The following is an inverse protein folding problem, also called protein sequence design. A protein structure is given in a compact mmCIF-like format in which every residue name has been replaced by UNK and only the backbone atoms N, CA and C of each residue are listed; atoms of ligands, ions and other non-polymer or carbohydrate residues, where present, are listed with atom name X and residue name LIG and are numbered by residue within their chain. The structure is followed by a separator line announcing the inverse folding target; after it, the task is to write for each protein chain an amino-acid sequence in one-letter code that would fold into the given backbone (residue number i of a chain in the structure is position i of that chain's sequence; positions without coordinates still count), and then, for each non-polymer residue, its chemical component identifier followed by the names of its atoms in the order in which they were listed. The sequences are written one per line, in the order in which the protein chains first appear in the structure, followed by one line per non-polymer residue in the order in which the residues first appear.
data_IF_723835836561
#
_entry.id   IF_723835836561
#
_cell.length_a   1.000
_cell.length_b   1.000
_cell.length_c   1.000
_cell.angle_alpha   90.00
_cell.angle_beta   90.00
_cell.angle_gamma   90.00
#
_symmetry.space_group_name_H-M   'P 1'
#
loop_
_entity.id
_entity.type
_entity.pdbx_description
1 polymer ?
#
# COMPACT_ATOMS: atom_id res chain seq x y z
N UNK A 1 1.31 16.96 -15.79
CA UNK A 1 0.73 16.35 -14.55
C UNK A 1 0.41 17.32 -13.65
N UNK A 2 -0.41 17.36 -12.91
CA UNK A 2 -1.57 18.35 -12.11
C UNK A 2 -1.54 17.73 -10.92
N UNK A 3 -1.22 18.85 -9.82
CA UNK A 3 -1.09 18.67 -8.51
C UNK A 3 -2.66 18.91 -8.15
N UNK A 4 -3.29 18.22 -7.16
CA UNK A 4 -4.02 18.29 -6.15
C UNK A 4 -3.73 18.91 -4.42
N UNK A 5 -4.16 19.46 -4.04
CA UNK A 5 -4.33 19.97 -2.96
C UNK A 5 -5.42 19.34 -1.88
N UNK A 6 -4.99 18.71 -0.64
CA UNK A 6 -6.11 18.82 0.26
C UNK A 6 -6.95 19.70 0.07
N UNK A 7 -8.22 19.67 0.92
CA UNK A 7 -9.19 21.10 1.38
C UNK A 7 -8.47 22.13 2.09
N UNK A 8 -8.89 23.07 2.07
CA UNK A 8 -8.73 24.00 2.86
C UNK A 8 -8.27 23.92 4.32
N UNK A 9 -7.16 24.55 5.13
CA UNK A 9 -7.39 24.29 6.50
C UNK A 9 -7.03 22.29 7.36
N UNK A 10 -6.89 21.80 6.68
CA UNK A 10 -6.07 20.25 6.43
C UNK A 10 -5.16 20.07 7.24
N UNK A 11 -5.06 19.79 8.46
CA UNK A 11 -4.31 19.60 9.26
C UNK A 11 -3.30 17.92 9.40
N UNK A 12 -2.29 17.75 9.33
CA UNK A 12 -1.38 16.55 8.39
C UNK A 12 -0.90 15.77 10.44
N UNK A 13 -2.14 15.95 11.70
CA UNK A 13 -1.24 15.14 12.50
C UNK A 13 -1.97 14.05 12.69
N UNK A 14 -1.01 13.22 13.28
CA UNK A 14 -1.77 11.55 13.57
C UNK A 14 -3.17 11.30 14.05
N UNK A 15 -3.67 10.82 13.35
CA UNK A 15 -5.50 10.10 13.55
C UNK A 15 -6.14 11.21 12.58
N UNK A 16 -5.62 12.38 12.01
CA UNK A 16 -6.66 13.21 10.81
C UNK A 16 -6.80 12.59 9.65
N UNK A 17 -7.86 12.81 8.95
CA UNK A 17 -8.58 12.45 7.67
C UNK A 17 -7.95 13.32 6.79
N UNK A 18 -7.36 12.96 5.85
CA UNK A 18 -6.73 13.91 4.87
C UNK A 18 -7.44 14.03 3.69
N UNK A 19 -8.21 14.66 3.41
CA UNK A 19 -9.18 14.36 1.95
C UNK A 19 -8.44 15.35 0.93
N UNK A 20 -8.14 14.98 -0.48
CA UNK A 20 -8.19 15.59 -1.80
C UNK A 20 -8.49 15.21 -3.08
N UNK A 21 -9.32 16.72 -3.01
CA UNK A 21 -10.68 16.20 -4.43
C UNK A 21 -9.68 16.48 -5.52
N UNK A 22 -10.83 16.34 -6.57
CA UNK A 22 -10.42 16.83 -7.64
C UNK A 22 -12.00 17.37 -8.05
N UNK A 23 -12.27 18.75 -8.35
CA UNK A 23 -13.88 19.23 -8.20
C UNK A 23 -14.13 19.75 -9.52
N UNK A 24 -12.84 19.67 -10.26
CA UNK A 24 -12.85 20.87 -12.00
C UNK A 24 -13.85 19.87 -12.69
N UNK A 25 -14.63 21.25 -13.41
CA UNK A 25 -15.66 20.40 -14.80
C UNK A 25 -14.29 20.32 -15.58
N UNK A 26 -14.60 19.33 -16.45
CA UNK A 26 -14.07 19.88 -18.17
C UNK A 26 -13.03 19.09 -18.11
N UNK A 27 -12.58 18.05 -17.18
CA UNK A 27 -11.33 17.54 -17.09
C UNK A 27 -11.22 15.91 -17.62
N UNK A 28 -10.36 15.37 -18.20
CA UNK A 28 -10.06 14.08 -18.58
C UNK A 28 -8.79 13.63 -17.82
N UNK A 29 -9.01 12.71 -16.66
CA UNK A 29 -7.79 12.27 -15.99
C UNK A 29 -7.21 10.84 -16.04
N UNK A 30 -6.26 10.97 -15.90
CA UNK A 30 -5.87 8.75 -16.23
C UNK A 30 -5.20 8.83 -14.80
N UNK A 31 -6.21 8.11 -13.63
CA UNK A 31 -5.55 7.51 -12.52
C UNK A 31 -4.89 6.72 -12.77
N UNK A 32 -4.45 5.96 -13.12
CA UNK A 32 -3.01 4.66 -13.04
C UNK A 32 -1.79 5.56 -13.10
N UNK A 33 -1.26 6.37 -14.07
CA UNK A 33 -0.73 7.25 -14.08
C UNK A 33 -0.22 8.27 -12.49
N UNK A 34 -1.22 8.14 -11.40
CA UNK A 34 -0.95 9.31 -10.54
C UNK A 34 -0.07 8.89 -9.23
N UNK A 35 0.23 9.96 -8.94
CA UNK A 35 1.04 9.43 -7.67
C UNK A 35 0.85 10.50 -6.26
N UNK A 36 1.46 10.24 -5.07
CA UNK A 36 1.18 10.94 -3.75
C UNK A 36 2.80 11.76 -3.69
N UNK A 37 2.43 12.81 -3.60
CA UNK A 37 4.06 13.49 -3.09
C UNK A 37 3.57 14.18 -1.88
N UNK A 38 4.57 13.92 -1.11
CA UNK A 38 4.68 14.21 0.35
C UNK A 38 6.26 15.03 0.75
N UNK A 39 6.11 16.40 1.50
CA UNK A 39 7.24 16.33 2.20
C UNK A 39 7.25 16.57 3.35
N UNK A 40 8.06 16.32 4.51
CA UNK A 40 8.24 16.60 5.89
C UNK A 40 9.28 16.59 6.18
N UNK A 41 9.98 16.36 7.87
CA UNK A 41 11.12 16.04 8.46
C UNK A 41 10.58 15.39 9.24
N UNK A 42 11.53 14.22 10.00
CA UNK A 42 12.19 13.28 10.69
C UNK A 42 12.94 14.16 12.08
N UNK A 43 11.96 14.25 13.17
CA UNK A 43 12.22 15.14 14.17
C UNK A 43 12.85 14.06 15.30
N UNK A 44 13.33 14.39 16.90
CA UNK A 44 12.96 14.09 17.87
C UNK A 44 12.22 15.13 18.47
N UNK A 45 10.94 14.82 18.96
CA UNK A 45 9.61 15.21 19.44
C UNK A 45 10.12 16.82 21.21
N UNK A 46 11.33 15.81 21.58
CA UNK A 46 11.66 16.97 22.61
C UNK A 46 12.38 18.11 22.16
N UNK A 47 13.24 17.21 21.34
CA UNK A 47 14.77 18.79 20.83
C UNK A 47 13.91 19.56 19.79
N UNK A 48 13.36 18.73 18.74
CA UNK A 48 12.67 18.99 17.69
C UNK A 48 13.87 19.44 16.98
N UNK A 49 15.04 18.66 17.11
CA UNK A 49 15.84 18.39 16.14
C UNK A 49 15.99 17.21 15.31
N UNK A 50 16.95 16.66 14.34
CA UNK A 50 17.06 15.89 13.61
C UNK A 50 18.17 15.07 14.30
N UNK A 51 17.85 13.81 14.62
CA UNK A 51 18.89 12.91 15.52
C UNK A 51 19.75 11.53 14.61
N UNK A 52 21.08 11.70 14.65
CA UNK A 52 21.85 10.58 13.46
C UNK A 52 21.20 8.92 13.70
N UNK A 53 20.79 9.38 15.00
CA UNK A 53 20.23 7.47 15.56
C UNK A 53 18.70 7.29 14.81
N UNK A 54 18.00 8.09 14.25
CA UNK A 54 17.02 8.00 13.84
C UNK A 54 17.27 7.66 12.42
N UNK A 55 16.55 6.57 11.69
CA UNK A 55 16.39 6.29 10.46
C UNK A 55 14.75 6.28 10.43
N UNK A 56 14.36 6.40 8.50
CA UNK A 56 13.18 5.74 7.81
C UNK A 56 13.45 4.54 7.95
N UNK A 57 12.24 3.39 7.70
CA UNK A 57 11.93 1.79 7.44
C UNK A 57 11.23 2.16 6.03
N UNK A 58 12.11 0.68 5.04
CA UNK A 58 11.58 0.74 4.17
C UNK A 58 9.84 0.67 3.95
N UNK A 59 9.44 1.63 3.19
CA UNK A 59 8.16 2.23 2.41
C UNK A 59 7.67 3.02 3.55
N UNK A 60 8.29 3.43 4.22
CA UNK A 60 7.91 4.69 5.65
C UNK A 60 6.62 5.52 5.35
N UNK A 61 6.50 5.86 4.19
CA UNK A 61 5.73 6.51 3.67
C UNK A 61 4.00 5.77 3.99
N UNK A 62 4.31 4.36 3.64
CA UNK A 62 2.81 4.13 3.51
C UNK A 62 2.67 3.53 4.80
N UNK A 63 3.64 3.49 6.10
CA UNK A 63 3.41 2.95 7.38
C UNK A 63 3.12 4.37 7.99
N UNK A 64 2.91 5.70 7.77
CA UNK A 64 2.47 6.70 7.97
C UNK A 64 0.58 6.90 8.05
N UNK A 65 -0.18 5.91 7.27
CA UNK A 65 -1.10 6.00 7.13
C UNK A 65 -2.13 4.49 7.82
N UNK A 66 -3.27 4.60 8.28
CA UNK A 66 -3.69 3.33 8.44
C UNK A 66 -5.10 3.07 7.25
N UNK A 67 -5.23 3.66 6.83
CA UNK A 67 -6.27 3.37 5.56
C UNK A 67 -5.93 4.84 4.78
N UNK A 68 -6.01 3.59 3.27
CA UNK A 68 -6.24 4.41 1.96
C UNK A 68 -7.59 4.40 1.35
N UNK A 69 -8.49 5.24 1.09
CA UNK A 69 -9.25 4.94 0.55
C UNK A 69 -9.61 6.03 -1.50
N UNK A 70 -10.22 5.46 -2.54
CA UNK A 70 -10.00 6.49 -3.33
C UNK A 70 -11.91 6.25 -3.79
N UNK A 71 -12.25 7.20 -4.05
CA UNK A 71 -13.66 7.75 -3.81
C UNK A 71 -14.36 7.75 -5.28
N UNK A 72 -14.92 7.87 -6.34
CA UNK A 72 -15.54 8.40 -7.77
C UNK A 72 -17.32 8.25 -7.57
N UNK A 73 -17.43 9.65 -7.30
CA UNK A 73 -19.10 10.01 -7.23
C UNK A 73 -19.44 10.03 -6.05
N UNK A 74 -18.29 10.19 -5.10
CA UNK A 74 -19.04 9.92 -3.54
C UNK A 74 -18.85 8.27 -3.46
N UNK A 75 -18.69 7.35 -3.90
CA UNK A 75 -18.88 5.90 -3.76
C UNK A 75 -17.36 5.56 -3.56
N UNK A 76 -16.96 4.73 -2.74
CA UNK A 76 -15.85 3.94 -2.27
C UNK A 76 -15.41 2.82 -3.57
N UNK A 77 -14.68 3.39 -4.26
CA UNK A 77 -14.37 2.38 -5.09
C UNK A 77 -13.74 1.01 -4.65
N UNK A 78 -11.87 1.85 -4.15
CA UNK A 78 -11.13 1.08 -3.91
C UNK A 78 -10.73 1.37 -2.36
N UNK A 79 -9.98 0.21 -1.28
CA UNK A 79 -9.38 0.69 0.15
C UNK A 79 -8.45 -0.52 0.13
N UNK A 80 -7.55 0.52 1.29
CA UNK A 80 -6.48 -0.18 1.31
C UNK A 80 -6.32 -0.13 3.18
N UNK A 81 -6.67 -1.20 3.51
CA UNK A 81 -6.60 -1.25 5.04
C UNK A 81 -4.78 -1.31 5.28
N UNK A 82 -4.28 -0.81 6.37
CA UNK A 82 -2.65 -0.57 7.28
C UNK A 82 -1.69 -0.87 5.65
N UNK A 83 -1.74 0.32 4.92
CA UNK A 83 -1.22 0.17 3.69
C UNK A 83 0.45 -0.19 3.95
N UNK A 84 0.82 0.48 4.93
CA UNK A 84 2.12 0.08 5.44
C UNK A 84 2.81 -1.52 5.30
N UNK A 85 2.41 -2.21 6.12
CA UNK A 85 2.17 -3.74 5.74
C UNK A 85 1.68 -4.17 4.16
N UNK A 86 0.50 -4.02 3.70
CA UNK A 86 -0.18 -4.71 2.38
C UNK A 86 1.15 -4.16 1.31
N UNK A 87 1.43 -3.17 1.28
CA UNK A 87 1.97 -2.69 0.01
C UNK A 87 3.49 -3.13 0.53
N UNK A 88 3.83 -2.59 1.42
CA UNK A 88 5.43 -3.51 1.45
C UNK A 88 5.68 -5.16 1.72
N UNK A 89 4.27 -5.90 1.94
CA UNK A 89 4.66 -7.53 1.54
C UNK A 89 4.24 -6.96 -0.30
N UNK A 90 3.34 -6.58 -1.10
CA UNK A 90 3.36 -6.53 -2.10
C UNK A 90 4.79 -6.41 -2.85
N UNK A 91 5.26 -5.22 -2.60
CA UNK A 91 6.18 -5.00 -3.20
C UNK A 91 7.54 -5.82 -3.32
N UNK A 92 7.47 -6.56 -1.89
CA UNK A 92 8.75 -7.46 -1.62
C UNK A 92 8.53 -8.85 -2.44
N UNK A 93 7.03 -9.00 -2.74
CA UNK A 93 6.87 -10.30 -3.56
C UNK A 93 6.75 -10.09 -5.34
N UNK A 94 6.20 -8.53 -5.59
CA UNK A 94 6.15 -8.30 -7.14
C UNK A 94 7.12 -7.41 -7.68
N UNK A 95 7.89 -6.65 -7.15
CA UNK A 95 9.28 -5.61 -7.90
C UNK A 95 9.87 -6.54 -7.87
N UNK A 96 10.61 -6.33 -9.60
CA UNK A 96 11.42 -6.95 -9.69
C UNK A 96 13.15 -5.94 -9.53
N UNK A 97 14.32 -6.13 -9.12
CA UNK A 97 15.25 -5.56 -9.03
C UNK A 97 15.15 -4.32 -9.61
N UNK A 98 15.17 -3.77 -10.96
CA UNK A 98 15.24 -2.94 -11.27
C UNK A 98 13.54 -1.99 -10.92
N UNK A 99 12.62 -2.18 -11.08
CA UNK A 99 11.60 -1.82 -9.81
C UNK A 99 12.08 -0.81 -9.04
N UNK A 100 12.67 -1.90 -8.31
CA UNK A 100 12.90 -1.80 -6.73
C UNK A 100 13.96 -0.69 -6.79
N UNK A 101 15.15 -0.45 -7.53
CA UNK A 101 15.76 0.08 -7.69
C UNK A 101 14.93 1.91 -8.11
N UNK A 102 14.09 1.95 -9.16
CA UNK A 102 13.49 2.71 -9.75
C UNK A 102 12.74 3.21 -8.09
N UNK A 103 12.47 2.47 -7.28
CA UNK A 103 11.27 3.18 -6.81
C UNK A 103 12.69 3.73 -4.94
N UNK A 104 13.37 3.94 -5.24
CA UNK A 104 14.37 4.11 -3.98
C UNK A 104 14.17 6.08 -3.31
N UNK A 105 13.25 6.76 -4.63
CA UNK A 105 13.10 8.00 -4.61
C UNK A 105 11.88 8.02 -3.50
N UNK A 106 10.87 6.74 -3.82
CA UNK A 106 9.61 6.80 -3.45
C UNK A 106 9.75 6.12 -1.86
N UNK A 107 11.24 5.69 -1.11
CA UNK A 107 11.15 4.90 0.13
C UNK A 107 11.42 3.38 0.00
N UNK A 108 11.34 3.19 -1.22
CA UNK A 108 11.62 1.45 -1.15
C UNK A 108 13.11 1.06 -1.33
N UNK A 109 14.01 0.28 -0.45
CA UNK A 109 15.37 -0.08 -1.06
C UNK A 109 15.38 -1.68 -0.30
N UNK A 110 15.86 -2.49 -1.44
CA UNK A 110 15.45 -3.68 -0.89
C UNK A 110 16.53 -4.61 -0.32
N UNK A 111 17.65 -3.54 -0.26
CA UNK A 111 19.44 -4.24 0.40
C UNK A 111 19.69 -3.46 1.75
N UNK A 112 18.91 -2.23 2.25
CA UNK A 112 19.24 -1.47 3.14
C UNK A 112 17.81 -0.38 3.32
N UNK A 113 18.32 0.21 4.30
CA UNK A 113 17.38 1.82 5.05
C UNK A 113 17.11 2.92 3.97
N UNK A 114 15.97 3.09 3.40
CA UNK A 114 16.32 4.39 2.60
C UNK A 114 17.09 5.41 3.07
N UNK A 115 17.50 6.38 2.03
CA UNK A 115 18.41 7.19 2.87
C UNK A 115 17.87 8.74 1.94
N UNK A 116 16.55 8.95 2.27
CA UNK A 116 16.13 9.97 1.12
C UNK A 116 15.65 11.17 2.18
N UNK A 117 16.35 11.39 3.26
CA UNK A 117 16.51 12.55 3.82
C UNK A 117 17.84 13.49 3.56
N UNK A 118 17.35 14.82 3.89
CA UNK A 118 18.88 15.72 3.83
C UNK A 118 19.50 15.68 5.77
N UNK A 119 21.27 16.19 5.74
CA UNK A 119 21.42 16.29 7.13
C UNK A 119 20.34 17.13 7.90
N UNK A 120 19.36 17.57 7.22
CA UNK A 120 18.69 18.44 8.97
C UNK A 120 17.19 17.24 9.04
N UNK A 121 17.01 16.38 8.04
CA UNK A 121 15.97 15.42 8.44
C UNK A 121 14.92 15.61 7.73
N UNK A 122 15.02 16.69 6.46
CA UNK A 122 13.66 16.80 5.51
C UNK A 122 13.80 15.87 4.41
N UNK A 123 12.45 15.53 4.17
CA UNK A 123 12.49 14.85 3.27
C UNK A 123 11.60 15.05 1.72
N UNK A 124 11.58 14.61 0.82
CA UNK A 124 10.54 14.80 -0.48
C UNK A 124 10.57 13.58 -0.79
N UNK A 125 8.84 12.77 -1.35
CA UNK A 125 8.88 11.68 -1.83
C UNK A 125 7.93 12.25 -2.59
N UNK A 126 7.89 10.80 -3.99
CA UNK A 126 6.95 10.69 -4.85
C UNK A 126 6.39 9.00 -4.57
N UNK A 127 5.53 9.25 -4.23
CA UNK A 127 4.97 7.49 -4.80
C UNK A 127 4.07 7.30 -5.41
N UNK A 128 4.02 5.99 -6.86
CA UNK A 128 3.24 6.03 -7.75
C UNK A 128 1.67 4.98 -6.92
N UNK A 129 0.65 5.82 -7.52
CA UNK A 129 -0.32 5.16 -6.52
C UNK A 129 -0.98 3.97 -6.93
N UNK A 130 -0.06 3.34 -8.08
CA UNK A 130 -0.29 1.69 -8.41
C UNK A 130 0.85 0.96 -7.07
N UNK A 131 1.74 1.63 -6.58
CA UNK A 131 2.29 1.02 -5.48
C UNK A 131 1.46 0.75 -4.06
N UNK A 132 0.46 1.60 -3.97
CA UNK A 132 -0.24 1.62 -3.05
C UNK A 132 -1.61 0.94 -2.85
N UNK A 133 -2.61 1.10 -4.33
CA UNK A 133 -3.49 0.25 -4.15
C UNK A 133 -3.50 0.28 -5.66
N UNK A 134 -4.53 -1.04 -5.59
CA UNK A 134 -5.09 -2.04 -6.51
C UNK A 134 -5.89 -1.43 -7.90
N UNK A 135 -6.70 -0.64 -7.70
CA UNK A 135 -7.40 0.16 -8.85
C UNK A 135 -6.43 0.87 -9.95
N UNK A 136 -5.48 1.22 -9.24
CA UNK A 136 -4.16 2.28 -9.55
C UNK A 136 -3.53 1.89 -10.47
N UNK A 137 -2.80 0.21 -10.10
CA UNK A 137 -2.43 -0.62 -10.92
C UNK A 137 -3.07 -1.19 -12.25
N UNK A 138 -4.72 -1.92 -12.05
CA UNK A 138 -4.94 -2.16 -13.26
C UNK A 138 -5.71 -1.30 -14.32
N UNK A 139 -6.60 -0.29 -13.75
CA UNK A 139 -7.53 0.62 -14.32
C UNK A 139 -7.46 1.37 -15.08
N UNK A 140 -6.38 1.60 -16.85
CA UNK A 140 -6.08 1.94 -17.53
C UNK A 140 -6.69 2.92 -18.25
N UNK A 141 -8.13 3.29 -18.04
CA UNK A 141 -9.16 4.08 -18.60
C UNK A 141 -9.26 5.28 -17.62
N UNK A 142 -9.41 6.32 -19.06
CA UNK A 142 -9.79 7.94 -18.51
C UNK A 142 -10.71 8.39 -18.10
N UNK A 143 -11.26 8.72 -17.03
CA UNK A 143 -12.00 9.36 -16.19
C UNK A 143 -12.43 10.78 -16.51
N UNK A 144 -13.78 11.06 -17.29
CA UNK A 144 -14.16 12.32 -17.93
C UNK A 144 -15.08 12.94 -16.59
N UNK A 145 -14.88 13.76 -16.21
CA UNK A 145 -16.41 15.08 -15.84
C UNK A 145 -16.52 14.46 -14.58
N UNK A 146 -15.87 13.50 -14.25
CA UNK A 146 -16.48 12.73 -12.84
C UNK A 146 -15.41 13.42 -11.30
N UNK A 147 -16.30 13.66 -10.34
CA UNK A 147 -16.02 14.14 -8.94
C UNK A 147 -14.61 12.92 -8.29
N UNK A 148 -13.56 12.88 -7.98
CA UNK A 148 -12.60 11.66 -7.34
C UNK A 148 -12.30 12.27 -6.49
N UNK A 149 -12.39 11.55 -5.20
CA UNK A 149 -11.33 12.29 -3.61
C UNK A 149 -10.71 10.87 -3.76
N UNK A 150 -9.25 11.34 -3.33
CA UNK A 150 -8.31 10.41 -2.63
C UNK A 150 -8.21 11.14 -1.08
N UNK A 151 -8.52 9.76 0.11
CA UNK A 151 -8.93 10.24 1.55
C UNK A 151 -7.63 8.92 2.05
N UNK A 152 -6.76 9.76 2.48
CA UNK A 152 -5.99 9.10 3.46
C UNK A 152 -6.43 9.32 5.36
N UNK A 153 -6.21 8.29 6.18
CA UNK A 153 -6.33 8.34 7.32
C UNK A 153 -4.84 8.41 7.91
N UNK A 154 -4.28 9.21 8.57
CA UNK A 154 -2.80 9.23 8.98
C UNK A 154 -3.34 8.27 10.59
N UNK A 155 -1.94 7.47 10.80
CA UNK A 155 -1.74 6.77 11.61
C UNK A 155 -1.54 7.08 13.17
N UNK A 156 -2.23 6.89 13.97
CA UNK A 156 -1.83 7.31 15.05
C UNK A 156 -0.76 7.80 16.05
N UNK A 157 -0.02 7.01 15.35
CA UNK A 157 1.81 6.83 15.52
C UNK A 157 2.51 6.65 14.48
N UNK A 158 3.82 7.31 14.82
CA UNK A 158 4.78 7.86 13.58
C UNK A 158 5.79 5.93 13.78
N UNK A 159 5.46 5.68 14.79
CA UNK A 159 6.65 4.78 15.38
C UNK A 159 6.96 3.19 14.28
N UNK A 160 5.70 3.17 13.44
CA UNK A 160 6.37 2.00 12.62
C UNK A 160 6.79 2.54 11.31
N UNK A 161 6.83 3.65 11.31
CA UNK A 161 7.93 4.09 9.96
C UNK A 161 9.08 4.72 10.27
N UNK A 162 9.43 4.63 11.52
CA UNK A 162 10.86 5.23 11.75
C UNK A 162 11.39 4.23 12.65
N UNK A 163 12.65 4.05 12.33
CA UNK A 163 13.40 2.98 13.49
C UNK A 163 14.46 3.91 14.26
N UNK A 164 15.14 3.67 15.50
CA UNK A 164 16.39 3.99 15.90
C UNK A 164 17.09 2.81 16.75
N UNK A 165 18.53 2.96 17.41
CA UNK A 165 18.86 2.23 18.25
C UNK A 165 18.54 2.47 19.32
N UNK A 166 17.98 3.58 19.74
CA UNK A 166 17.97 3.56 21.33
C UNK A 166 16.69 4.36 21.23
N UNK A 167 15.69 3.48 22.60
CA UNK A 167 14.60 3.40 23.08
C UNK A 167 14.10 4.50 23.61
N UNK A 168 14.78 5.48 24.23
CA UNK A 168 14.03 6.80 24.68
C UNK A 168 13.92 7.63 24.32
N UNK A 169 14.23 7.57 22.98
CA UNK A 169 13.88 8.47 22.06
C UNK A 169 12.75 9.16 21.25
N UNK A 170 11.73 9.88 21.39
CA UNK A 170 10.15 9.75 20.47
C UNK A 170 10.54 10.78 19.50
N UNK A 171 10.45 9.71 18.62
CA UNK A 171 10.58 10.25 16.98
C UNK A 171 9.37 10.47 16.74
N UNK A 172 9.12 11.86 15.56
CA UNK A 172 8.15 12.49 15.22
C UNK A 172 7.86 12.92 13.64
N UNK A 173 7.19 12.62 13.01
CA UNK A 173 7.48 12.89 11.37
C UNK A 173 6.04 14.07 10.94
N UNK A 174 6.94 15.41 10.98
CA UNK A 174 6.74 17.04 11.16
C UNK A 174 5.95 16.38 9.23
N UNK A 175 4.57 16.62 8.81
CA UNK A 175 4.26 16.64 7.39
C UNK A 175 3.93 18.32 6.84
N UNK A 176 4.22 18.90 6.18
CA UNK A 176 4.27 20.04 5.85
C UNK A 176 3.33 20.12 4.27
N UNK A 177 3.39 18.79 3.38
CA UNK A 177 2.86 18.87 2.06
C UNK A 177 2.41 17.73 2.20
N UNK A 178 1.19 17.17 1.53
CA UNK A 178 0.77 16.13 0.96
C UNK A 178 -0.15 16.71 -0.61
N UNK A 179 -0.01 16.45 -1.64
CA UNK A 179 -0.29 16.29 -2.94
C UNK A 179 -0.96 14.94 -3.66
N UNK A 180 -1.98 15.36 -4.05
CA UNK A 180 -2.19 14.27 -5.26
C UNK A 180 -2.22 14.80 -6.61
N UNK A 181 -0.96 13.82 -7.40
CA UNK A 181 -0.26 14.22 -8.59
C UNK A 181 -1.15 13.49 -9.20
N UNK A 182 -1.64 13.65 -10.56
CA UNK A 182 -2.60 13.35 -11.59
C UNK A 182 -2.78 13.92 -12.95
N UNK A 183 -2.62 13.64 -13.58
CA UNK A 183 -1.95 13.52 -15.35
C UNK A 183 -3.71 14.20 -15.86
N UNK A 184 -4.00 15.50 -16.66
CA UNK A 184 -4.82 15.61 -17.15
C UNK A 184 -4.55 15.54 -18.22
N UNK A 185 -5.66 14.42 -19.52
CA UNK A 185 -5.25 14.39 -20.87
C UNK A 185 -6.25 15.57 -21.64
N UNK A 186 -5.12 15.95 -22.57
CA UNK A 186 -6.15 16.99 -23.62
C UNK A 186 -5.84 16.40 -24.73
N UNK A 187 -7.57 15.90 -25.43
CA UNK A 187 -8.47 15.22 -26.56
C UNK A 187 -8.15 16.04 -27.90
N UNK A 188 -7.67 15.58 -29.06
CA UNK A 188 -8.08 16.98 -30.10
C UNK A 188 -9.80 16.59 -29.75
N UNK A 189 -10.49 17.78 -30.69
CA UNK A 189 -11.63 18.13 -30.48
C UNK A 189 -12.62 16.99 -31.37
N UNK A 190 -12.01 16.33 -32.37
CA UNK A 190 -12.38 15.41 -32.98
C UNK A 190 -12.87 14.03 -32.42
N UNK A 191 -11.82 13.77 -31.52
CA UNK A 191 -12.02 12.87 -30.45
C UNK A 191 -12.74 13.19 -28.92
N UNK A 192 -12.87 14.46 -28.60
CA UNK A 192 -13.74 15.03 -28.08
C UNK A 192 -14.94 14.70 -28.08
N UNK A 193 -15.41 15.38 -29.34
CA UNK A 193 -16.53 14.55 -30.18
C UNK A 193 -17.42 13.05 -29.96
N UNK A 194 -16.26 12.32 -29.92
CA UNK A 194 -16.22 10.29 -30.43
C UNK A 194 -16.66 10.85 -28.63
N UNK A 195 -15.73 10.75 -27.80
CA UNK A 195 -16.28 10.43 -27.02
C UNK A 195 -17.23 11.47 -25.36
N UNK A 196 -17.88 12.32 -26.14
CA UNK A 196 -19.25 12.93 -26.09
C UNK A 196 -20.20 12.32 -26.36
N UNK A 197 -20.44 11.77 -27.56
CA UNK A 197 -21.08 10.70 -28.17
C UNK A 197 -21.31 9.32 -27.01
N UNK A 198 -20.50 8.99 -27.20
CA UNK A 198 -19.78 7.71 -25.58
C UNK A 198 -20.90 7.76 -24.33
N UNK A 199 -20.44 8.88 -23.69
CA UNK A 199 -21.22 9.50 -22.73
C UNK A 199 -22.48 9.32 -22.59
N UNK A 200 -23.05 10.46 -23.80
CA UNK A 200 -24.88 10.69 -23.90
C UNK A 200 -25.11 9.45 -24.08
N UNK A 201 -24.45 8.04 -24.62
CA UNK A 201 -24.86 6.87 -24.94
C UNK A 201 -25.73 6.38 -23.41
N UNK A 202 -25.05 6.59 -22.44
CA UNK A 202 -24.98 6.01 -21.08
C UNK A 202 -24.73 4.52 -20.49
N UNK A 203 -23.57 4.32 -21.31
CA UNK A 203 -22.88 3.03 -21.34
C UNK A 203 -22.32 2.68 -20.08
N UNK A 204 -22.53 1.60 -19.06
CA UNK A 204 -21.87 1.41 -18.10
C UNK A 204 -20.34 1.24 -18.35
N UNK A 205 -19.58 2.05 -17.17
CA UNK A 205 -18.42 1.58 -17.08
C UNK A 205 -17.69 0.61 -16.32
N UNK A 206 -17.42 -0.63 -16.48
CA UNK A 206 -17.50 -1.70 -16.01
C UNK A 206 -15.69 -1.22 -15.00
N UNK A 207 -15.21 -1.36 -13.76
CA UNK A 207 -14.42 -0.85 -13.33
C UNK A 207 -13.57 -2.43 -12.79
N UNK A 208 -12.86 -3.13 -13.49
CA UNK A 208 -12.41 -4.48 -13.13
C UNK A 208 -10.74 -4.23 -12.84
N UNK A 209 -10.50 -4.66 -11.64
CA UNK A 209 -9.19 -4.34 -10.92
C UNK A 209 -8.57 -5.39 -9.53
N UNK A 210 -7.61 -5.30 -9.59
CA UNK A 210 -7.68 -6.34 -8.52
C UNK A 210 -7.30 -5.56 -7.34
N UNK A 211 -8.21 -5.54 -6.23
CA UNK A 211 -8.26 -5.12 -4.70
C UNK A 211 -7.10 -5.69 -4.00
N UNK A 212 -6.61 -5.18 -2.64
CA UNK A 212 -5.87 -5.58 -1.87
C UNK A 212 -6.32 -5.94 -0.72
N UNK A 213 -6.74 -7.41 0.19
CA UNK A 213 -7.03 -7.46 1.46
C UNK A 213 -6.48 -8.15 2.32
N UNK A 214 -6.04 -7.09 3.57
CA UNK A 214 -5.19 -7.76 5.17
C UNK A 214 -6.14 -7.88 5.88
N UNK A 215 -5.75 -9.69 6.03
CA UNK A 215 -5.90 -10.04 7.64
C UNK A 215 -4.70 -9.93 8.24
N UNK A 216 -4.88 -9.56 9.41
CA UNK A 216 -3.73 -9.24 10.75
C UNK A 216 -3.96 -10.10 12.24
N UNK A 217 -3.46 -11.12 12.26
CA UNK A 217 -3.53 -11.83 14.06
C UNK A 217 -2.81 -11.19 14.38
N UNK A 218 -2.51 -10.34 15.43
CA UNK A 218 -2.27 -9.42 16.43
C UNK A 218 -1.45 -10.92 17.25
N UNK A 219 -1.83 -11.83 17.66
CA UNK A 219 -1.92 -12.99 18.12
C UNK A 219 -2.27 -14.15 17.42
N UNK A 220 -0.89 -15.30 17.02
CA UNK A 220 -1.15 -16.63 16.87
C UNK A 220 -1.20 -17.46 17.62
N UNK A 221 -2.48 -18.24 17.71
CA UNK A 221 -2.53 -19.58 18.31
C UNK A 221 -1.73 -20.32 18.47
N UNK A 222 -1.53 -21.37 19.16
CA UNK A 222 -0.56 -22.42 19.29
C UNK A 222 -1.46 -23.58 18.58
N UNK A 223 -1.75 -23.44 17.02
CA UNK A 223 -2.78 -24.09 16.05
C UNK A 223 -1.65 -24.62 15.18
N UNK A 224 -1.96 -25.55 14.41
CA UNK A 224 -1.57 -25.93 13.13
C UNK A 224 -2.81 -25.76 12.15
N UNK A 225 -3.64 -24.92 12.46
CA UNK A 225 -4.87 -24.54 11.69
C UNK A 225 -5.51 -23.33 11.80
N UNK A 226 -5.42 -22.66 11.07
CA UNK A 226 -6.41 -21.38 11.43
C UNK A 226 -7.23 -21.21 10.00
N UNK A 227 -8.31 -20.30 10.51
CA UNK A 227 -9.52 -20.06 9.44
C UNK A 227 -9.84 -18.61 9.43
N UNK A 228 -10.09 -17.91 8.30
CA UNK A 228 -10.14 -16.93 8.11
C UNK A 228 -11.99 -16.64 7.59
N UNK A 229 -12.20 -15.84 8.18
CA UNK A 229 -13.75 -15.54 6.56
C UNK A 229 -13.46 -14.51 5.57
N UNK A 230 -13.18 -15.44 4.21
CA UNK A 230 -12.96 -14.71 3.07
C UNK A 230 -14.49 -13.79 2.88
N UNK A 231 -14.95 -12.72 2.88
CA UNK A 231 -16.17 -12.40 2.06
C UNK A 231 -16.56 -12.21 0.53
N UNK A 232 -16.66 -13.37 0.35
CA UNK A 232 -16.43 -13.49 -1.40
C UNK A 232 -18.31 -13.15 -1.59
N UNK A 233 -18.35 -11.72 -2.44
CA UNK A 233 -19.40 -11.18 -2.87
C UNK A 233 -20.07 -12.45 -3.99
N UNK A 234 -21.40 -13.24 -4.14
CA UNK A 234 -21.54 -14.40 -4.86
C UNK A 234 -21.12 -13.96 -6.44
N UNK A 235 -20.23 -14.44 -7.02
CA UNK A 235 -19.59 -14.38 -8.44
C UNK A 235 -18.30 -13.43 -8.80
N UNK A 236 -18.91 -12.25 -8.49
CA UNK A 236 -17.96 -11.30 -8.65
C UNK A 236 -16.52 -10.98 -7.77
N UNK A 237 -15.87 -11.31 -6.82
CA UNK A 237 -14.67 -11.43 -6.26
C UNK A 237 -14.12 -12.85 -6.22
N UNK A 238 -12.73 -13.27 -6.97
CA UNK A 238 -12.14 -14.13 -7.09
C UNK A 238 -11.09 -13.83 -6.37
N UNK A 239 -10.23 -14.87 -5.37
CA UNK A 239 -9.12 -14.61 -4.76
C UNK A 239 -8.26 -15.15 -5.80
N UNK A 240 -7.46 -14.36 -6.31
CA UNK A 240 -6.33 -14.94 -7.19
C UNK A 240 -4.57 -15.33 -6.16
N UNK A 241 -4.43 -14.61 -5.13
CA UNK A 241 -3.29 -15.34 -4.85
C UNK A 241 -3.44 -14.71 -3.02
N UNK A 242 -3.37 -15.99 -2.52
CA UNK A 242 -2.87 -15.46 -1.06
C UNK A 242 -1.58 -15.72 -0.72
N UNK A 243 -0.79 -14.59 0.33
CA UNK A 243 0.28 -14.24 0.31
C UNK A 243 -0.06 -14.43 2.16
N UNK A 244 1.23 -15.53 2.95
CA UNK A 244 1.20 -15.12 4.02
C UNK A 244 2.60 -14.74 4.61
N UNK A 245 2.43 -14.11 5.36
CA UNK A 245 3.66 -13.47 6.12
C UNK A 245 3.74 -13.75 7.77
N UNK A 246 4.90 -13.35 8.17
CA UNK A 246 4.84 -13.39 9.67
C UNK A 246 6.21 -12.34 10.27
N UNK A 247 5.57 -12.02 11.84
CA UNK A 247 6.53 -10.84 12.35
C UNK A 247 6.49 -11.23 13.73
N UNK A 248 7.71 -11.01 14.41
CA UNK A 248 7.52 -11.31 15.84
C UNK A 248 7.76 -10.11 16.52
N UNK A 249 6.98 -9.50 17.06
CA UNK A 249 7.37 -8.22 18.35
C UNK A 249 8.07 -7.42 17.50
N UNK A 250 7.17 -6.85 16.33
CA UNK A 250 8.01 -5.52 15.90
C UNK A 250 7.49 -4.29 15.73
N UNK A 251 5.90 -4.44 15.35
CA UNK A 251 4.96 -3.57 15.60
C UNK A 251 4.55 -2.35 16.83
N UNK A 252 5.13 -1.27 16.85
CA UNK A 252 4.86 -0.16 17.64
C UNK A 252 6.28 0.02 18.45
N UNK A 253 7.27 -1.05 17.71
CA UNK A 253 8.99 -1.23 18.22
C UNK A 253 9.94 -0.30 17.75
N UNK A 254 10.72 1.02 18.46
CA UNK A 254 11.03 1.65 18.00
C UNK A 254 12.88 1.11 17.68
N UNK A 255 12.71 0.35 18.05
CA UNK A 255 14.30 -0.58 17.99
C UNK A 255 14.27 -1.59 16.91
N UNK A 256 12.97 -2.11 16.23
CA UNK A 256 13.07 -3.35 15.30
C UNK A 256 11.96 -2.67 13.92
N UNK A 257 12.83 -3.42 13.33
CA UNK A 257 12.37 -2.73 11.90
C UNK A 257 10.93 -3.76 11.22
N UNK A 258 9.88 -3.04 11.19
CA UNK A 258 8.14 -2.86 10.54
C UNK A 258 8.37 -3.58 9.59
N UNK A 259 9.09 -3.24 8.74
CA UNK A 259 9.05 -3.78 7.19
C UNK A 259 9.75 -4.81 6.94
N UNK A 260 9.99 -5.94 7.75
CA UNK A 260 10.88 -7.13 7.83
C UNK A 260 9.77 -8.26 8.39
N UNK A 261 10.21 -9.09 7.99
CA UNK A 261 9.31 -10.35 7.77
C UNK A 261 9.96 -11.44 8.26
N UNK A 262 9.55 -11.96 9.39
CA UNK A 262 10.46 -13.60 9.39
C UNK A 262 10.51 -14.73 9.00
N UNK A 263 11.32 -15.44 9.10
CA UNK A 263 11.35 -17.54 8.18
C UNK A 263 11.12 -18.13 9.24
N UNK A 264 9.65 -18.22 9.45
CA UNK A 264 9.12 -19.33 10.45
C UNK A 264 9.73 -21.14 10.09
N UNK A 265 10.55 -20.85 9.11
CA UNK A 265 10.82 -22.37 8.95
C UNK A 265 9.65 -23.70 8.39
N UNK A 266 8.66 -22.79 8.07
CA UNK A 266 7.53 -23.40 8.07
C UNK A 266 6.89 -24.52 6.90
N UNK A 267 6.79 -25.41 6.96
CA UNK A 267 6.52 -26.24 5.74
C UNK A 267 5.22 -27.15 5.84
N UNK A 268 4.64 -27.69 4.48
CA UNK A 268 3.33 -27.95 4.17
C UNK A 268 2.16 -27.40 4.55
N UNK A 269 2.02 -25.59 4.26
CA UNK A 269 1.72 -24.75 4.12
C UNK A 269 0.87 -25.36 3.24
N UNK A 270 -0.72 -25.32 3.75
CA UNK A 270 -1.95 -25.67 2.85
C UNK A 270 -3.10 -24.69 3.23
N UNK A 271 -3.82 -24.03 1.96
CA UNK A 271 -4.94 -23.10 2.02
C UNK A 271 -5.92 -23.79 1.53
N UNK A 272 -6.93 -23.88 2.43
CA UNK A 272 -8.14 -24.43 2.03
C UNK A 272 -9.30 -23.69 1.86
N UNK A 273 -9.33 -23.31 0.05
CA UNK A 273 -10.43 -22.34 -0.18
C UNK A 273 -11.97 -23.24 -0.63
N UNK A 274 -12.83 -22.74 -0.16
CA UNK A 274 -13.91 -23.83 -0.53
C UNK A 274 -13.89 -25.25 -0.24
N UNK A 275 -13.62 -25.84 -1.45
CA UNK A 275 -13.62 -27.51 -1.64
C UNK A 275 -12.16 -27.38 -2.47
N UNK A 276 -11.35 -26.65 -2.71
CA UNK A 276 -10.19 -26.57 -2.96
C UNK A 276 -9.06 -26.68 -2.14
N UNK A 277 -7.42 -27.40 -2.78
CA UNK A 277 -6.89 -27.22 -1.85
C UNK A 277 -5.27 -26.60 -2.43
N UNK A 278 -4.80 -25.67 -2.17
CA UNK A 278 -3.10 -25.13 -2.42
C UNK A 278 -2.28 -24.34 -1.83
N UNK A 279 -1.13 -25.34 -2.26
CA UNK A 279 -0.60 -26.48 -3.51
C UNK A 279 -1.03 -27.61 -3.04
N UNK A 280 -1.51 -28.54 -4.48
CA UNK A 280 -2.34 -29.76 -4.20
C UNK A 280 -1.36 -30.68 -3.40
N UNK A 281 0.23 -30.56 -4.07
CA UNK A 281 1.29 -31.30 -3.39
C UNK A 281 1.82 -30.91 -2.17
N UNK A 282 2.22 -31.54 -1.49
CA UNK A 282 3.23 -31.28 -0.69
C UNK A 282 4.83 -31.38 -0.53
N UNK A 283 5.09 -30.07 -1.20
CA UNK A 283 6.33 -29.11 -1.49
C UNK A 283 7.09 -28.83 -0.38
N UNK A 284 8.12 -29.51 -0.26
CA UNK A 284 9.34 -28.88 0.86
C UNK A 284 9.93 -27.29 -0.06
N UNK A 285 9.12 -26.02 -0.11
CA UNK A 285 10.21 -25.14 -0.46
C UNK A 285 11.57 -25.58 -0.42
N UNK A 286 12.44 -25.28 -1.23
CA UNK A 286 13.80 -25.39 -1.38
C UNK A 286 14.32 -24.20 -2.29
N UNK A 287 15.02 -23.50 -1.26
CA UNK A 287 15.73 -22.27 -1.81
C UNK A 287 17.17 -22.49 -2.80
N UNK A 288 17.30 -21.70 -3.46
CA UNK A 288 18.74 -21.47 -4.48
C UNK A 288 19.44 -19.88 -4.55
N UNK A 289 20.22 -19.74 -3.51
CA UNK A 289 20.78 -18.29 -3.68
C UNK A 289 21.23 -17.57 -4.63
N UNK A 290 21.15 -18.26 -6.16
CA UNK A 290 21.30 -17.45 -7.26
C UNK A 290 20.03 -17.41 -8.22
N UNK A 291 18.84 -17.76 -7.54
CA UNK A 291 17.65 -17.49 -8.93
C UNK A 291 16.62 -16.62 -7.93
N UNK A 292 16.31 -15.47 -8.73
CA UNK A 292 15.20 -14.72 -8.27
C UNK A 292 13.77 -15.62 -7.78
N UNK A 293 13.11 -14.56 -7.33
CA UNK A 293 11.72 -15.11 -7.05
C UNK A 293 10.71 -15.00 -7.71
N UNK A 294 10.94 -16.21 -8.20
CA UNK A 294 9.68 -17.19 -8.01
C UNK A 294 10.30 -18.01 -6.85
N UNK A 295 9.32 -18.10 -5.78
CA UNK A 295 9.04 -18.81 -4.70
C UNK A 295 10.44 -18.87 -3.91
N UNK A 296 10.02 -18.13 -1.90
CA UNK A 296 10.84 -18.30 -1.30
C UNK A 296 11.18 -18.84 -0.19
N UNK A 297 12.25 -19.27 0.05
CA UNK A 297 12.62 -19.92 1.52
C UNK A 297 14.09 -20.56 1.75
N UNK A 298 14.89 -20.71 2.35
CA UNK A 298 15.40 -21.14 3.48
C UNK A 298 16.69 -20.35 4.43
N UNK A 299 17.26 -20.97 5.41
CA UNK A 299 16.92 -21.83 6.23
C UNK A 299 18.18 -21.10 7.69
N UNK A 300 17.86 -21.21 9.14
CA UNK A 300 18.16 -21.33 10.11
C UNK A 300 17.29 -21.68 11.35
N UNK A 301 17.57 -22.81 12.41
CA UNK A 301 16.67 -22.51 13.60
C UNK A 301 17.21 -21.46 14.46
N UNK A 302 16.21 -20.69 15.68
CA UNK A 302 15.97 -20.60 16.31
C UNK A 302 14.82 -20.58 17.07
N UNK A 303 14.59 -21.76 17.92
CA UNK A 303 13.41 -21.28 19.13
C UNK A 303 13.63 -20.30 19.82
N UNK A 304 12.74 -19.38 20.23
CA UNK A 304 12.15 -18.48 21.21
C UNK A 304 11.25 -17.66 20.94
N UNK A 305 9.78 -17.86 21.96
CA UNK A 305 8.49 -17.00 22.03
C UNK A 305 8.61 -15.59 22.00
N UNK A 306 7.89 -15.09 21.18
CA UNK A 306 6.86 -13.81 21.48
C UNK A 306 6.38 -13.59 20.59
N UNK A 307 5.14 -13.20 20.13
CA UNK A 307 4.37 -12.46 19.57
C UNK A 307 4.79 -12.92 17.70
N UNK A 308 4.23 -13.57 17.42
CA UNK A 308 4.42 -14.10 16.02
C UNK A 308 2.91 -13.06 15.28
N UNK A 309 2.62 -12.80 14.43
CA UNK A 309 1.51 -12.00 13.90
C UNK A 309 1.27 -12.78 12.63
N UNK A 310 0.34 -13.53 11.98
CA UNK A 310 0.24 -14.03 10.58
C UNK A 310 -0.46 -13.13 10.07
N UNK A 311 -0.13 -12.09 8.86
CA UNK A 311 -0.60 -11.69 7.85
C UNK A 311 -1.17 -12.43 6.85
N UNK A 312 -2.45 -13.05 6.76
CA UNK A 312 -3.02 -13.32 5.28
C UNK A 312 -3.27 -12.27 4.36
N UNK A 313 -2.59 -12.07 3.05
CA UNK A 313 -2.91 -11.20 2.07
C UNK A 313 -3.46 -11.62 0.97
N UNK A 314 -4.55 -11.31 0.69
CA UNK A 314 -5.23 -11.79 -0.20
C UNK A 314 -5.59 -10.89 -1.53
N UNK A 315 -5.12 -11.37 -2.56
CA UNK A 315 -4.86 -10.49 -4.12
C UNK A 315 -6.86 -11.02 -4.60
N UNK A 316 -7.71 -9.90 -4.77
CA UNK A 316 -8.96 -10.54 -5.68
C UNK A 316 -9.38 -9.58 -6.69
N UNK A 317 -9.99 -9.98 -8.00
CA UNK A 317 -9.68 -9.46 -8.76
C UNK A 317 -11.40 -9.48 -8.76
N UNK A 318 -11.82 -8.01 -8.53
CA UNK A 318 -13.00 -7.45 -8.59
C UNK A 318 -13.34 -7.36 -9.67
N UNK A 319 -14.34 -7.63 -10.06
CA UNK A 319 -14.98 -6.89 -11.04
C UNK A 319 -16.37 -6.39 -10.85
N UNK A 320 -16.29 -5.04 -10.74
CA UNK A 320 -17.56 -4.61 -10.27
C UNK A 320 -17.80 -3.54 -11.61
N UNK A 321 -19.01 -4.13 -11.84
CA UNK A 321 -19.68 -3.92 -12.69
C UNK A 321 -20.78 -2.53 -11.42
N UNK A 322 -20.19 -1.60 -11.27
CA UNK A 322 -21.01 -0.50 -10.78
C UNK A 322 -21.19 0.24 -11.82
N UNK A 323 -22.09 0.96 -12.04
CA UNK A 323 -23.13 1.66 -12.72
C UNK A 323 -22.75 2.86 -12.06
N UNK A 324 -22.14 3.41 -12.97
CA UNK A 324 -21.99 5.10 -12.20
C UNK A 324 -22.15 5.62 -13.77
N UNK A 325 -23.54 5.80 -13.51
CA UNK A 325 -23.61 7.23 -14.76
C UNK A 325 -22.97 8.12 -14.94
N UNK A 326 -22.30 8.29 -15.86
CA UNK A 326 -20.95 9.41 -16.40
C UNK A 326 -21.98 10.30 -17.04
#
# INVERSE_FOLDING_TARGET
MHSHPPYANTTFNNSDEIRIPIQTQDIYTLPCNSSLYIEGRLVEAKEKKWSPTLRLVNNFVSFLFDELRYEIGGIVVDRVRNPGITTTIKGLVSFTNNEGNSYQHAGWNHQDLPEIRNSEGYFSVTIPLKNLMGFFEDFKKVLINIRQELVLIRSSTDVNAIITSTSSEKPHLDLYRILWRIPHIQVADTEKLHLMKYIEKGRDLQLAFRSWELHEYPVLQQTNKHTWNVKATNQLEKPRFVIVAFQTDRKGQLTKNLSHFDHCNLSNIKLFLNSEIYPYDNSVFKHDPSIHPQHYHNVQKDNNNNNTIAIAKQWREREREQKINI
#
